data_IF_032121471024
#
_entry.id   IF_032121471024
#
_cell.length_a   1.000
_cell.length_b   1.000
_cell.length_c   1.000
_cell.angle_alpha   90.00
_cell.angle_beta   90.00
_cell.angle_gamma   90.00
#
_symmetry.space_group_name_H-M   'P 1'
#
loop_
_entity.id
_entity.type
_entity.pdbx_description
1 polymer ?
#
# COMPACT_ATOMS: atom_id res chain seq x y z
N UNK A 1 34.49 18.26 28.40
CA UNK A 1 32.92 18.38 28.11
C UNK A 1 32.44 18.06 27.09
N UNK A 2 32.52 18.26 26.04
CA UNK A 2 32.54 18.03 24.67
C UNK A 2 32.14 16.57 24.44
N UNK A 3 32.61 15.82 24.94
CA UNK A 3 32.28 14.07 24.56
C UNK A 3 30.89 13.85 25.41
N UNK A 4 30.54 14.32 26.47
CA UNK A 4 29.31 14.32 27.35
C UNK A 4 27.88 14.73 26.05
N UNK A 5 27.87 16.14 25.81
CA UNK A 5 27.20 16.63 25.21
C UNK A 5 27.05 15.86 23.54
N UNK A 6 27.97 15.02 22.88
CA UNK A 6 27.64 14.09 21.82
C UNK A 6 26.70 13.04 22.38
N UNK A 7 27.08 12.98 23.31
CA UNK A 7 26.32 11.40 24.05
C UNK A 7 24.82 11.38 24.15
N UNK A 8 24.69 12.79 25.15
CA UNK A 8 23.49 12.83 25.27
C UNK A 8 22.38 13.36 23.84
N UNK A 9 23.04 14.42 23.23
CA UNK A 9 22.42 14.60 21.85
C UNK A 9 21.93 12.96 21.09
N UNK A 10 23.25 11.94 20.86
CA UNK A 10 22.91 10.64 20.05
C UNK A 10 22.05 10.15 20.96
N UNK A 11 21.95 10.20 22.58
CA UNK A 11 20.56 9.53 23.04
C UNK A 11 19.19 10.21 22.94
N UNK A 12 18.99 11.42 22.64
CA UNK A 12 18.04 11.88 22.47
C UNK A 12 17.24 11.63 21.42
N UNK A 13 18.11 11.91 19.92
CA UNK A 13 18.01 11.75 18.70
C UNK A 13 17.81 10.44 18.89
N UNK A 14 17.86 9.28 19.42
CA UNK A 14 17.72 8.22 19.45
C UNK A 14 16.33 7.80 19.34
N UNK A 15 16.14 8.35 20.93
CA UNK A 15 14.53 8.58 21.65
C UNK A 15 13.70 8.90 20.98
N UNK A 16 13.77 9.94 19.69
CA UNK A 16 13.11 10.50 18.75
C UNK A 16 12.85 9.91 17.72
N UNK A 17 13.79 8.96 17.45
CA UNK A 17 13.31 7.79 16.46
C UNK A 17 12.53 6.78 16.68
N UNK A 18 12.75 6.23 17.85
CA UNK A 18 12.12 5.18 18.64
C UNK A 18 10.49 5.95 18.57
N UNK A 19 10.30 6.79 19.06
CA UNK A 19 8.45 7.56 19.46
C UNK A 19 8.04 7.35 17.87
N UNK A 20 8.89 8.41 17.28
CA UNK A 20 8.21 7.98 15.44
C UNK A 20 8.22 7.02 14.79
N UNK A 21 9.27 6.15 15.28
CA UNK A 21 8.74 4.82 14.69
C UNK A 21 7.51 4.01 15.03
N UNK A 22 7.22 4.59 16.42
CA UNK A 22 6.07 3.28 17.39
C UNK A 22 4.39 3.87 16.37
N UNK A 23 4.74 5.50 16.29
CA UNK A 23 3.75 6.09 15.34
C UNK A 23 3.53 5.99 14.22
N UNK A 24 5.05 5.58 13.25
CA UNK A 24 4.52 5.25 12.18
C UNK A 24 4.18 3.81 12.38
N UNK A 25 4.29 2.47 13.17
CA UNK A 25 3.56 1.57 13.35
C UNK A 25 1.94 1.65 13.67
N UNK A 26 1.81 2.42 14.61
CA UNK A 26 0.04 2.59 14.98
C UNK A 26 -0.66 3.14 13.62
N UNK A 27 0.01 3.85 12.50
CA UNK A 27 -0.78 4.73 11.90
C UNK A 27 -0.77 2.93 10.52
N UNK A 28 -0.17 2.40 10.38
CA UNK A 28 -0.32 1.24 9.74
C UNK A 28 -1.09 0.26 10.36
N UNK A 29 -0.53 0.19 11.18
CA UNK A 29 -1.89 -0.31 11.65
C UNK A 29 -3.70 -0.26 10.87
N UNK A 30 -4.14 1.74 11.79
CA UNK A 30 -4.83 2.21 11.35
C UNK A 30 -5.98 2.05 9.46
N UNK A 31 -4.47 2.10 8.85
CA UNK A 31 -4.21 1.60 7.47
C UNK A 31 -5.07 0.04 7.19
N UNK A 32 -4.54 -0.89 7.82
CA UNK A 32 -5.02 -2.10 7.97
C UNK A 32 -6.44 -2.75 8.60
N UNK A 33 -6.63 -2.02 9.68
CA UNK A 33 -8.22 -1.49 9.83
C UNK A 33 -8.76 -0.77 8.87
N UNK A 34 -8.88 0.05 8.23
CA UNK A 34 -9.57 0.77 7.08
C UNK A 34 -9.75 -0.06 6.27
N UNK A 35 -8.73 -1.06 5.65
CA UNK A 35 -8.78 -1.68 4.61
C UNK A 35 -9.67 -2.98 5.12
N UNK A 36 -9.70 -3.58 6.44
CA UNK A 36 -10.65 -5.12 6.98
C UNK A 36 -11.84 -4.02 6.73
N UNK A 37 -12.40 -2.65 7.30
CA UNK A 37 -13.58 -2.40 6.94
C UNK A 37 -13.92 -2.00 5.47
N UNK A 38 -13.15 -1.80 4.77
CA UNK A 38 -13.56 -1.62 3.32
C UNK A 38 -14.40 -2.82 2.76
N UNK A 39 -13.50 -4.10 3.30
CA UNK A 39 -13.57 -5.80 2.81
C UNK A 39 -14.80 -5.73 3.24
N UNK A 40 -15.52 -5.78 4.63
CA UNK A 40 -16.73 -5.82 5.57
C UNK A 40 -17.65 -4.91 4.56
N UNK A 41 -17.22 -3.60 4.32
CA UNK A 41 -18.67 -2.88 3.53
C UNK A 41 -18.87 -3.95 1.97
N UNK A 42 -17.46 -3.85 1.17
CA UNK A 42 -17.57 -4.59 -0.01
C UNK A 42 -18.69 -6.07 -0.17
N UNK A 43 -18.86 -6.50 1.07
CA UNK A 43 -19.39 -7.88 1.27
C UNK A 43 -21.16 -7.60 1.51
N UNK A 44 -21.00 -6.45 1.54
CA UNK A 44 -22.62 -5.96 1.53
C UNK A 44 -23.29 -5.46 -0.22
N UNK A 45 -22.46 -5.10 -0.81
CA UNK A 45 -22.76 -4.61 -2.42
C UNK A 45 -22.93 -5.36 -3.29
N UNK A 46 -23.93 -5.82 -3.98
CA UNK A 46 -24.19 -6.86 -5.03
C UNK A 46 -23.72 -5.69 -6.63
N UNK A 47 -23.98 -4.65 -6.70
CA UNK A 47 -23.52 -3.53 -7.84
C UNK A 47 -22.12 -3.59 -8.08
N UNK A 48 -21.66 -3.84 -9.12
CA UNK A 48 -20.54 -4.60 -9.75
C UNK A 48 -19.41 -3.31 -10.01
N UNK A 49 -20.17 -2.18 -10.38
CA UNK A 49 -19.17 -0.57 -10.21
C UNK A 49 -19.10 0.00 -9.18
N UNK A 50 -20.15 -0.24 -7.88
CA UNK A 50 -19.42 0.13 -6.17
C UNK A 50 -18.40 -0.63 -5.80
N UNK A 51 -18.50 -1.96 -6.31
CA UNK A 51 -17.86 -2.91 -5.87
C UNK A 51 -16.25 -3.22 -6.22
N UNK A 52 -16.15 -2.62 -7.70
CA UNK A 52 -14.90 -2.08 -8.00
C UNK A 52 -14.30 -1.17 -7.34
N UNK A 53 -15.13 -0.38 -8.04
CA UNK A 53 -14.25 0.99 -7.00
C UNK A 53 -13.75 0.97 -5.22
N UNK A 54 -14.60 -0.06 -4.45
CA UNK A 54 -13.82 -0.48 -3.02
C UNK A 54 -12.73 -1.41 -3.55
N UNK A 55 -13.01 -2.53 -3.98
CA UNK A 55 -11.80 -3.32 -4.51
C UNK A 55 -10.63 -2.37 -4.38
N UNK A 56 -10.85 -1.48 -5.75
CA UNK A 56 -9.47 -0.59 -5.59
C UNK A 56 -9.33 0.01 -4.26
N UNK A 57 -9.83 0.90 -3.96
CA UNK A 57 -10.12 1.10 -2.12
C UNK A 57 -9.08 0.25 -1.08
N UNK A 58 -9.53 -0.69 -1.18
CA UNK A 58 -8.53 -2.21 -0.33
C UNK A 58 -7.28 -2.31 -0.99
N UNK A 59 -7.08 -1.83 -2.16
CA UNK A 59 -5.62 -2.13 -2.88
C UNK A 59 -4.92 -0.84 -2.48
N UNK A 60 -5.51 -0.04 -2.65
CA UNK A 60 -4.46 1.45 -2.35
C UNK A 60 -4.35 1.41 -1.09
N UNK A 61 -5.47 1.43 0.28
CA UNK A 61 -5.58 1.54 1.44
C UNK A 61 -4.64 0.52 1.82
N UNK A 62 -4.62 -0.83 1.82
CA UNK A 62 -3.75 -2.11 1.81
C UNK A 62 -2.04 -1.48 1.70
N UNK A 63 -1.66 -1.06 0.22
CA UNK A 63 -0.48 -0.59 -0.11
C UNK A 63 -0.04 0.72 0.55
N UNK A 64 -0.60 1.68 1.10
CA UNK A 64 -0.31 2.53 1.81
C UNK A 64 1.14 2.27 2.89
N UNK A 65 0.66 1.55 3.66
CA UNK A 65 2.19 1.54 4.87
C UNK A 65 3.87 1.00 4.58
N UNK A 66 3.55 0.46 3.14
CA UNK A 66 4.62 -0.15 2.39
C UNK A 66 5.20 0.57 1.11
N UNK A 67 4.62 2.03 1.00
CA UNK A 67 5.17 2.85 -0.21
C UNK A 67 5.45 4.43 1.33
N UNK A 68 6.75 4.56 0.75
CA UNK A 68 7.64 5.77 1.67
C UNK A 68 6.97 6.85 1.85
N UNK A 69 6.80 6.55 3.43
CA UNK A 69 6.29 7.48 4.62
C UNK A 69 6.95 8.42 4.77
N UNK A 70 6.87 10.10 5.04
CA UNK A 70 7.98 10.70 5.65
C UNK A 70 7.63 11.46 7.06
N UNK A 71 8.32 11.22 7.88
CA UNK A 71 8.30 11.48 9.28
C UNK A 71 9.24 13.06 9.63
N UNK A 72 9.02 13.42 10.63
CA UNK A 72 9.62 15.19 11.13
C UNK A 72 11.58 14.48 11.67
N UNK A 73 11.60 13.19 11.81
CA UNK A 73 13.00 12.64 12.06
C UNK A 73 13.59 11.41 11.23
N UNK A 74 12.42 11.06 10.96
CA UNK A 74 12.64 9.93 9.99
C UNK A 74 12.44 10.57 8.17
N UNK A 75 13.51 10.01 7.32
CA UNK A 75 13.02 11.06 6.05
C UNK A 75 12.41 9.69 5.33
N UNK A 76 12.79 8.49 5.61
CA UNK A 76 12.15 7.54 4.61
C UNK A 76 11.80 6.73 5.51
N UNK A 77 10.72 6.45 5.68
CA UNK A 77 9.61 5.21 6.68
C UNK A 77 8.89 3.82 5.78
N UNK A 78 8.88 2.77 6.07
CA UNK A 78 8.23 1.89 5.33
C UNK A 78 7.80 0.43 6.65
N UNK A 79 6.78 -0.31 6.06
CA UNK A 79 6.04 -1.37 6.74
C UNK A 79 6.83 -2.17 6.53
N UNK A 80 7.90 -2.54 6.81
CA UNK A 80 8.86 -4.27 6.56
C UNK A 80 7.76 -4.83 7.39
N UNK A 81 7.37 -6.22 6.17
CA UNK A 81 6.74 -7.68 6.83
C UNK A 81 7.76 -8.73 6.51
N UNK A 82 7.99 -9.25 7.68
CA UNK A 82 8.27 -10.89 6.23
C UNK A 82 7.26 -11.64 6.69
N UNK A 83 7.72 -12.37 5.32
CA UNK A 83 6.58 -14.03 5.12
C UNK A 83 7.06 -15.14 5.01
N UNK A 84 6.50 -15.79 5.86
CA UNK A 84 6.78 -17.40 5.94
C UNK A 84 6.17 -17.91 5.45
N UNK A 85 5.17 -17.21 4.16
CA UNK A 85 4.63 -18.56 3.25
C UNK A 85 4.66 -17.59 1.71
N UNK A 86 5.31 -18.19 1.00
CA UNK A 86 5.55 -17.94 -0.45
C UNK A 86 4.13 -17.10 -1.45
N UNK A 87 2.94 -17.56 -1.13
CA UNK A 87 1.43 -17.52 -1.54
C UNK A 87 1.21 -16.07 -1.00
N UNK A 88 1.34 -15.77 0.62
CA UNK A 88 0.86 -14.45 0.47
C UNK A 88 2.28 -13.45 0.27
N UNK A 89 3.28 -13.87 0.03
CA UNK A 89 4.27 -13.04 -0.67
C UNK A 89 4.20 -12.35 -1.73
N UNK A 90 3.64 -13.17 -2.27
CA UNK A 90 3.00 -13.27 -4.30
C UNK A 90 2.29 -12.02 -3.99
N UNK A 91 0.93 -13.14 -3.39
CA UNK A 91 -0.22 -11.83 -3.40
C UNK A 91 0.09 -10.48 -3.04
N UNK A 92 0.89 -10.13 -1.21
CA UNK A 92 1.23 -8.66 -1.55
C UNK A 92 2.20 -8.12 -2.70
N UNK A 93 3.14 -8.68 -3.32
CA UNK A 93 3.39 -8.41 -4.52
C UNK A 93 2.68 -7.96 -5.48
N UNK A 94 1.90 -8.51 -5.95
CA UNK A 94 0.78 -8.35 -6.74
C UNK A 94 -0.51 -7.36 -6.39
N UNK A 95 -0.48 -7.21 -5.03
CA UNK A 95 -0.73 -6.00 -4.70
C UNK A 95 -0.74 -4.65 -4.63
N UNK A 96 0.96 -4.31 -4.32
CA UNK A 96 2.04 -3.68 -4.75
C UNK A 96 1.95 -3.05 -5.82
N UNK A 97 2.11 -4.70 -6.75
CA UNK A 97 2.24 -4.10 -8.24
C UNK A 97 0.93 -3.31 -9.09
N UNK A 98 -0.31 -3.90 -8.39
CA UNK A 98 -1.46 -3.24 -8.89
C UNK A 98 -1.81 -1.56 -8.51
N UNK A 99 -1.33 -1.39 -7.35
CA UNK A 99 -1.52 -0.03 -6.92
C UNK A 99 -0.39 0.85 -8.02
N UNK A 100 0.92 0.28 -8.05
CA UNK A 100 1.84 1.01 -8.38
C UNK A 100 1.49 1.22 -9.78
N UNK A 101 1.41 0.51 -10.45
CA UNK A 101 0.94 0.51 -11.94
C UNK A 101 -0.64 1.27 -12.49
N UNK A 102 -1.92 0.50 -11.72
CA UNK A 102 -2.84 0.81 -12.23
C UNK A 102 -3.85 1.87 -11.28
N UNK A 103 -3.97 1.53 -9.99
CA UNK A 103 -4.65 2.12 -9.21
C UNK A 103 -3.86 3.89 -8.74
N UNK A 104 -2.82 3.94 -8.53
CA UNK A 104 -1.94 5.04 -8.11
C UNK A 104 -1.28 5.60 -9.25
N UNK A 105 -0.54 5.37 -10.09
CA UNK A 105 0.06 6.20 -11.05
C UNK A 105 -0.86 6.00 -12.41
N UNK A 106 -0.48 6.32 -13.32
CA UNK A 106 -0.77 6.28 -15.14
C UNK A 106 0.26 5.97 -15.75
N UNK A 107 0.30 4.19 -15.04
CA UNK A 107 2.01 3.87 -16.19
C UNK A 107 1.67 3.57 -17.39
N UNK A 108 1.93 3.67 -18.17
CA UNK A 108 2.00 4.05 -19.74
C UNK A 108 2.12 2.24 -20.03
N UNK A 109 3.17 1.55 -19.39
CA UNK A 109 3.54 0.19 -19.67
C UNK A 109 2.57 -0.69 -19.51
N UNK A 110 1.88 -0.40 -18.40
CA UNK A 110 0.82 -0.86 -17.64
C UNK A 110 -0.94 -1.14 -18.93
N UNK A 111 -1.00 0.12 -18.38
CA UNK A 111 -1.77 0.28 -19.97
C UNK A 111 -1.77 -0.10 -21.27
N UNK A 112 -0.28 -0.07 -22.21
CA UNK A 112 0.11 -0.17 -22.93
C UNK A 112 -0.84 0.49 -24.35
N UNK A 113 -0.87 1.90 -24.27
CA UNK A 113 -1.88 2.42 -25.19
C UNK A 113 -1.32 2.17 -26.81
N UNK A 114 -2.51 1.96 -27.56
CA UNK A 114 -2.28 1.97 -28.55
C UNK A 114 -3.05 2.54 -29.44
N UNK A 115 -1.88 3.25 -30.58
CA UNK A 115 -2.12 4.40 -30.91
C UNK A 115 -2.31 4.21 -32.54
N UNK A 116 -3.39 4.88 -32.67
CA UNK A 116 -3.19 4.73 -34.68
C UNK A 116 -3.25 5.85 -35.06
N UNK A 117 -2.20 6.15 -36.56
CA UNK A 117 -2.48 7.42 -37.10
C UNK A 117 -4.17 7.25 -38.20
N UNK A 118 -4.56 8.43 -37.78
CA UNK A 118 -6.08 7.97 -39.26
C UNK A 118 -5.74 9.63 -39.51
N UNK A 119 -4.77 10.47 -39.21
CA UNK A 119 -4.27 11.56 -39.97
C UNK A 119 -4.87 11.50 -41.79
N UNK A 120 -5.60 12.73 -42.15
CA UNK A 120 -5.48 13.41 -43.25
C UNK A 120 -4.67 14.09 -43.43
N UNK A 121 -4.50 14.44 -45.02
CA UNK A 121 -3.67 16.02 -45.03
C UNK A 121 -4.40 17.49 -44.49
N UNK A 122 -5.79 17.36 -44.34
CA UNK A 122 -5.80 18.35 -43.69
C UNK A 122 -6.34 18.30 -42.48
N UNK A 123 -6.26 17.57 -41.55
CA UNK A 123 -6.71 16.71 -40.05
C UNK A 123 -6.12 15.90 -39.40
N UNK A 124 -5.34 16.08 -38.64
CA UNK A 124 -4.61 15.23 -37.32
C UNK A 124 -5.56 14.80 -36.72
N UNK A 125 -5.73 12.95 -37.07
CA UNK A 125 -6.62 12.54 -35.43
C UNK A 125 -5.40 11.27 -35.10
N UNK A 126 -5.33 10.95 -34.17
CA UNK A 126 -4.55 9.75 -33.24
C UNK A 126 -5.49 9.17 -32.17
N UNK A 127 -6.65 8.11 -32.53
CA UNK A 127 -7.16 7.45 -31.66
C UNK A 127 -6.74 6.86 -31.05
N UNK A 128 -6.64 6.22 -29.81
CA UNK A 128 -5.98 5.42 -29.00
C UNK A 128 -6.79 4.08 -28.58
N UNK A 129 -6.46 3.01 -28.21
CA UNK A 129 -7.15 2.48 -27.27
C UNK A 129 -6.51 1.45 -26.17
N UNK A 130 -7.01 1.10 -25.23
CA UNK A 130 -6.31 0.87 -24.32
C UNK A 130 -6.76 -0.53 -23.29
N UNK A 131 -5.92 -1.27 -22.68
CA UNK A 131 -6.59 -2.12 -22.33
C UNK A 131 -6.71 -2.34 -20.89
N UNK A 132 -8.01 -2.85 -21.22
CA UNK A 132 -8.84 -3.26 -19.88
C UNK A 132 -8.53 -3.71 -18.56
N UNK A 133 -9.15 -3.82 -17.57
CA UNK A 133 -8.35 -4.70 -16.71
C UNK A 133 -9.30 -5.20 -15.57
N UNK A 134 -9.05 -6.86 -15.55
CA UNK A 134 -10.17 -7.66 -15.14
C UNK A 134 -10.41 -7.53 -13.67
N UNK A 135 -11.53 -6.78 -13.68
CA UNK A 135 -11.90 -6.55 -11.93
C UNK A 135 -12.41 -8.26 -11.45
N UNK A 136 -12.89 -9.27 -12.41
CA UNK A 136 -13.12 -10.50 -11.69
C UNK A 136 -12.19 -11.62 -10.97
N UNK A 137 -11.01 -11.38 -11.92
CA UNK A 137 -10.12 -11.98 -11.24
C UNK A 137 -9.61 -11.84 -9.97
N UNK A 138 -9.51 -10.42 -9.71
CA UNK A 138 -9.57 -9.95 -8.33
C UNK A 138 -10.63 -10.02 -7.68
N UNK A 139 -11.58 -10.08 -7.57
CA UNK A 139 -12.99 -10.38 -6.72
C UNK A 139 -13.27 -11.30 -6.62
N UNK A 140 -12.41 -12.54 -7.31
CA UNK A 140 -12.23 -13.93 -6.78
C UNK A 140 -11.08 -14.24 -5.27
N UNK A 141 -10.35 -13.13 -5.82
CA UNK A 141 -9.39 -13.36 -4.50
C UNK A 141 -9.49 -12.71 -3.53
N UNK A 142 -10.79 -12.26 -3.22
CA UNK A 142 -11.25 -11.06 -1.99
C UNK A 142 -10.52 -12.19 -0.95
N UNK A 143 -10.92 -13.38 -0.17
CA UNK A 143 -11.12 -14.50 0.64
C UNK A 143 -9.34 -13.96 1.31
N UNK A 144 -8.58 -14.30 -0.24
CA UNK A 144 -7.13 -14.21 0.47
C UNK A 144 -6.66 -13.17 0.54
N UNK A 145 -7.36 -11.97 -0.21
CA UNK A 145 -6.85 -10.87 0.22
C UNK A 145 -6.88 -10.32 1.66
N UNK A 146 -8.51 -10.75 2.64
CA UNK A 146 -8.42 -10.72 3.80
C UNK A 146 -7.49 -10.87 4.70
N UNK A 147 -6.92 -12.32 4.53
CA UNK A 147 -6.22 -13.30 4.82
C UNK A 147 -4.82 -12.55 5.48
N UNK A 148 -4.53 -12.31 4.41
CA UNK A 148 -2.61 -11.34 4.10
C UNK A 148 -3.09 -10.09 4.74
N UNK A 149 -4.18 -9.32 4.78
CA UNK A 149 -4.25 -8.11 5.11
C UNK A 149 -4.26 -8.44 6.58
N UNK A 150 -4.96 -9.34 7.04
CA UNK A 150 -5.09 -9.66 8.94
C UNK A 150 -3.52 -10.40 9.28
N UNK A 151 -2.80 -11.43 8.51
CA UNK A 151 -1.78 -11.69 8.88
C UNK A 151 -0.92 -10.54 9.11
N UNK A 152 -0.58 -9.49 7.81
CA UNK A 152 0.23 -8.39 7.87
C UNK A 152 -0.06 -7.50 9.33
N UNK A 153 -1.06 -7.23 9.35
CA UNK A 153 -1.77 -6.76 10.73
C UNK A 153 -1.43 -7.26 11.83
N UNK A 154 -1.51 -8.18 11.95
CA UNK A 154 -0.97 -9.24 12.72
C UNK A 154 0.59 -9.20 13.43
N UNK A 155 1.12 -9.04 12.37
CA UNK A 155 2.72 -8.60 12.44
C UNK A 155 3.26 -7.54 12.53
N UNK A 156 2.15 -6.75 12.02
CA UNK A 156 2.50 -5.18 12.27
C UNK A 156 2.28 -4.85 13.78
N UNK A 157 1.19 -5.37 14.62
CA UNK A 157 0.97 -5.17 15.52
C UNK A 157 1.91 -6.36 17.07
N UNK A 158 2.26 -6.95 16.45
CA UNK A 158 4.12 -7.93 17.24
C UNK A 158 4.79 -7.02 17.37
N UNK A 159 5.22 -6.31 16.55
CA UNK A 159 6.36 -5.01 16.58
C UNK A 159 5.99 -3.79 17.43
N UNK A 160 4.63 -3.76 17.44
CA UNK A 160 4.05 -2.26 18.33
C UNK A 160 4.40 -2.79 19.52
N UNK A 161 3.98 -4.03 19.85
CA UNK A 161 4.15 -4.58 21.66
C UNK A 161 5.28 -4.41 21.92
N UNK A 162 6.51 -5.13 20.82
CA UNK A 162 7.85 -4.56 21.13
C UNK A 162 8.54 -3.68 21.49
N UNK A 163 7.71 -2.52 20.35
CA UNK A 163 7.96 -1.12 20.99
C UNK A 163 7.61 -0.70 22.40
N UNK A 164 6.46 -1.03 22.73
CA UNK A 164 5.58 -0.77 24.06
C UNK A 164 6.44 -1.33 24.96
N UNK A 165 7.38 -2.45 24.61
CA UNK A 165 8.39 -2.96 26.23
C UNK A 165 9.57 -1.82 26.34
N UNK A 166 10.06 -0.80 25.29
CA UNK A 166 10.68 -0.14 25.55
C UNK A 166 10.32 1.39 25.81
N UNK A 167 9.13 1.60 26.24
CA UNK A 167 8.92 2.82 26.92
C UNK A 167 8.81 2.56 28.35
#
# INVERSE_FOLDING_TARGET
>A
MALVTQRAIRSMVKTKNILEKYKFLRLYDMDFESALWILKVLSRYKKKDVRYALIRDVIVTYSRPFTESKGFNISKDFCGVKFDDPDKKKLHDDLLRLRNELFAHTDLTFRNPKVANWSTDTYKWFPMSVKGFDYKDLESRLPEIKRLVRYVQKQNRLKIAEYEKSF
#
